data_IF_304349272990
#
_entry.id   IF_304349272990
#
_cell.length_a   1.000
_cell.length_b   1.000
_cell.length_c   1.000
_cell.angle_alpha   90.00
_cell.angle_beta   90.00
_cell.angle_gamma   90.00
#
_symmetry.space_group_name_H-M   'P 1'
#
loop_
_entity.id
_entity.type
_entity.pdbx_description
1 polymer ?
#
# COMPACT_ATOMS: atom_id res chain seq x y z
N UNK A 1 -27.64 65.10 13.56
CA UNK A 1 -26.21 65.94 13.61
C UNK A 1 -25.14 65.19 14.74
N UNK A 2 -24.25 65.02 14.26
CA UNK A 2 -23.01 64.72 15.13
C UNK A 2 -22.30 65.83 15.76
N UNK A 3 -21.62 65.85 17.08
CA UNK A 3 -20.51 66.37 16.87
C UNK A 3 -19.31 65.35 17.21
N UNK A 4 -18.06 65.20 17.00
CA UNK A 4 -16.82 64.68 17.79
C UNK A 4 -15.40 64.79 18.26
N UNK A 5 -15.47 64.54 19.72
CA UNK A 5 -14.33 65.10 20.00
C UNK A 5 -13.88 63.78 21.00
N UNK A 6 -12.66 63.41 20.56
CA UNK A 6 -11.22 63.57 20.99
C UNK A 6 -10.81 63.18 22.55
N UNK A 7 -9.95 62.55 23.20
CA UNK A 7 -8.71 62.03 22.41
C UNK A 7 -8.22 60.68 23.76
N UNK A 8 -7.10 60.13 23.95
CA UNK A 8 -6.06 59.62 22.65
C UNK A 8 -5.62 57.84 23.09
N UNK A 9 -4.35 58.24 22.47
CA UNK A 9 -3.18 56.90 23.03
C UNK A 9 -3.98 55.08 21.84
N UNK A 10 -3.11 54.44 21.51
CA UNK A 10 -2.20 54.28 21.05
C UNK A 10 -1.51 53.44 22.10
N UNK A 11 -0.67 51.58 21.58
CA UNK A 11 -0.36 51.30 20.33
C UNK A 11 -0.51 50.28 20.02
N UNK A 12 -0.29 49.51 19.04
CA UNK A 12 0.49 48.23 18.17
C UNK A 12 0.74 47.15 18.98
N UNK A 13 0.35 45.90 18.28
CA UNK A 13 1.19 45.18 17.99
C UNK A 13 0.50 44.48 16.60
N UNK A 14 1.45 44.05 15.66
CA UNK A 14 0.53 43.64 14.31
C UNK A 14 0.87 42.51 13.62
N UNK A 15 0.80 41.35 13.04
CA UNK A 15 1.02 39.96 12.84
C UNK A 15 0.56 40.45 11.13
N UNK A 16 1.56 40.16 10.41
CA UNK A 16 1.51 40.53 8.60
C UNK A 16 0.97 39.45 8.16
N UNK A 17 -0.14 39.66 7.48
CA UNK A 17 -0.43 38.71 6.59
C UNK A 17 0.70 39.01 5.24
N UNK A 18 1.16 38.36 4.68
CA UNK A 18 1.75 38.81 3.18
C UNK A 18 0.58 37.90 2.55
N UNK A 19 -0.29 38.15 1.85
CA UNK A 19 -0.39 37.63 0.62
C UNK A 19 0.19 37.75 -0.60
N UNK A 20 0.80 37.08 -0.97
CA UNK A 20 1.96 36.79 -1.93
C UNK A 20 0.87 36.20 -3.13
N UNK A 21 0.64 37.22 -3.74
CA UNK A 21 -0.60 36.67 -5.17
C UNK A 21 0.11 36.50 -6.43
N UNK A 22 1.36 35.56 -6.79
CA UNK A 22 1.40 35.25 -7.98
C UNK A 22 0.87 35.03 -9.38
N UNK A 23 0.34 35.55 -9.88
CA UNK A 23 -0.41 35.12 -11.12
C UNK A 23 0.29 34.48 -12.23
N UNK A 24 0.57 33.64 -12.37
CA UNK A 24 1.32 32.79 -13.68
C UNK A 24 0.57 32.45 -15.10
N UNK A 25 -0.12 33.32 -15.79
CA UNK A 25 -0.83 33.13 -16.63
C UNK A 25 0.57 32.78 -18.31
N UNK A 26 0.13 31.65 -18.89
CA UNK A 26 0.12 31.52 -20.12
C UNK A 26 1.95 31.11 -20.34
N UNK A 27 1.90 29.75 -20.92
CA UNK A 27 2.46 29.22 -22.50
C UNK A 27 3.69 29.69 -22.39
N UNK A 28 4.75 28.37 -22.50
CA UNK A 28 5.94 28.65 -23.42
C UNK A 28 6.78 27.50 -23.31
N UNK A 29 7.21 26.78 -24.46
CA UNK A 29 7.87 25.79 -24.44
C UNK A 29 9.55 25.69 -24.78
N UNK A 30 10.02 24.74 -24.71
CA UNK A 30 11.39 23.96 -25.91
C UNK A 30 12.50 25.37 -24.84
N UNK A 31 13.27 24.67 -24.01
CA UNK A 31 15.05 24.80 -24.49
C UNK A 31 15.52 23.65 -23.43
N UNK A 32 16.21 22.19 -24.65
CA UNK A 32 17.20 21.50 -23.69
C UNK A 32 18.63 22.61 -23.72
N UNK A 33 19.13 22.52 -22.35
CA UNK A 33 21.08 22.72 -21.87
C UNK A 33 21.26 24.34 -21.49
N UNK A 34 21.17 23.62 -20.12
CA UNK A 34 22.15 25.12 -19.49
C UNK A 34 21.32 24.82 -18.16
N UNK A 35 23.23 25.65 -17.17
CA UNK A 35 23.51 25.85 -15.87
C UNK A 35 22.87 25.17 -14.88
N UNK A 36 24.12 23.71 -14.78
CA UNK A 36 23.98 23.25 -13.22
C UNK A 36 24.16 24.16 -12.38
N UNK A 37 22.97 24.80 -11.86
CA UNK A 37 23.10 25.91 -11.25
C UNK A 37 23.54 25.79 -9.67
N UNK A 38 24.71 26.63 -9.07
CA UNK A 38 25.56 26.23 -8.23
C UNK A 38 24.72 27.07 -6.67
N UNK A 39 24.44 25.99 -6.38
CA UNK A 39 24.19 26.29 -4.70
C UNK A 39 23.07 27.41 -4.33
N UNK A 40 21.79 27.20 -4.59
CA UNK A 40 20.84 27.89 -3.93
C UNK A 40 20.27 27.21 -2.97
N UNK A 41 20.92 26.84 -1.89
CA UNK A 41 20.65 26.64 -0.70
C UNK A 41 19.87 27.76 0.12
N UNK A 42 18.63 28.43 -0.07
CA UNK A 42 17.63 29.10 0.88
C UNK A 42 17.43 28.17 1.66
N UNK A 43 17.03 29.10 2.66
CA UNK A 43 16.72 28.91 4.05
C UNK A 43 15.48 27.97 4.42
N UNK A 44 14.71 28.23 2.87
CA UNK A 44 13.35 27.54 2.85
C UNK A 44 13.36 26.01 2.22
N UNK A 45 14.79 25.87 1.62
CA UNK A 45 14.80 24.30 1.48
C UNK A 45 14.90 23.20 2.53
N UNK A 46 15.14 23.78 3.56
CA UNK A 46 14.93 23.01 5.05
C UNK A 46 13.62 22.38 5.13
N UNK A 47 12.91 23.16 4.64
CA UNK A 47 11.09 23.29 4.85
C UNK A 47 10.45 22.81 3.93
N UNK A 48 11.28 22.72 2.37
CA UNK A 48 10.33 22.34 1.27
C UNK A 48 10.30 21.31 1.20
N UNK A 49 9.10 19.90 1.13
CA UNK A 49 9.76 18.58 0.43
C UNK A 49 11.10 18.49 -0.62
N UNK A 50 11.49 17.27 -0.67
CA UNK A 50 12.32 17.11 -2.09
C UNK A 50 11.72 17.38 -3.25
N UNK A 51 12.65 17.25 -4.17
CA UNK A 51 11.88 17.76 -5.47
C UNK A 51 11.67 16.24 -6.19
N UNK A 52 11.02 15.72 -7.10
CA UNK A 52 11.16 14.47 -7.81
C UNK A 52 12.62 13.98 -7.92
N UNK A 53 13.26 14.92 -8.51
CA UNK A 53 14.63 14.56 -8.86
C UNK A 53 16.02 14.38 -8.13
N UNK A 54 15.36 14.87 -6.14
CA UNK A 54 16.28 15.15 -5.32
C UNK A 54 15.98 13.37 -4.67
N UNK A 55 14.45 13.31 -4.75
CA UNK A 55 14.03 12.11 -4.14
C UNK A 55 14.66 10.67 -5.25
N UNK A 56 14.76 11.01 -6.52
CA UNK A 56 15.18 9.95 -7.60
C UNK A 56 16.91 9.86 -7.11
N UNK A 57 17.76 11.15 -6.84
CA UNK A 57 18.93 10.66 -6.86
C UNK A 57 19.27 10.15 -5.11
N UNK A 58 18.06 10.25 -4.33
CA UNK A 58 18.16 9.85 -2.85
C UNK A 58 17.97 7.53 -3.14
N UNK A 59 17.35 7.81 -4.32
CA UNK A 59 16.80 6.00 -4.42
C UNK A 59 18.36 5.44 -4.62
N UNK A 60 19.29 6.15 -5.26
CA UNK A 60 20.81 5.82 -5.94
C UNK A 60 21.71 6.30 -5.24
N UNK A 61 21.55 6.44 -3.73
CA UNK A 61 22.62 6.65 -2.72
C UNK A 61 23.07 5.11 -2.36
N UNK A 62 24.69 5.10 -2.51
CA UNK A 62 24.88 3.97 -2.59
C UNK A 62 25.82 3.93 -1.42
N UNK A 63 25.73 5.19 -0.66
CA UNK A 63 25.90 5.12 1.11
C UNK A 63 24.68 5.01 2.27
N UNK A 64 24.09 5.61 1.80
CA UNK A 64 22.78 5.74 2.72
C UNK A 64 21.55 4.80 2.52
N UNK A 65 21.21 3.65 3.02
CA UNK A 65 20.13 2.36 2.87
C UNK A 65 19.26 3.12 3.33
N UNK A 66 18.75 4.58 4.09
CA UNK A 66 17.78 5.80 4.90
C UNK A 66 17.15 6.41 3.87
N UNK A 67 18.60 6.73 2.92
CA UNK A 67 18.20 7.89 2.14
C UNK A 67 17.43 7.02 0.68
N UNK A 68 18.05 5.59 0.23
CA UNK A 68 17.21 4.87 -0.60
C UNK A 68 16.02 4.76 -0.30
N UNK A 69 15.45 3.73 0.86
CA UNK A 69 14.26 4.10 1.48
C UNK A 69 13.49 5.31 1.09
N UNK A 70 13.97 6.22 2.05
CA UNK A 70 13.35 7.59 1.66
C UNK A 70 12.61 8.10 0.69
N UNK A 71 13.76 8.22 -0.54
CA UNK A 71 13.73 8.02 -1.44
C UNK A 71 12.43 7.35 -2.39
N UNK A 72 12.86 5.77 -2.30
CA UNK A 72 11.34 5.16 -2.78
C UNK A 72 10.16 5.58 -1.90
N UNK A 73 10.08 5.71 -1.12
CA UNK A 73 8.72 6.11 -0.58
C UNK A 73 7.91 7.14 -0.73
N UNK A 74 8.85 8.38 -1.84
CA UNK A 74 8.29 9.59 -1.66
C UNK A 74 8.01 9.44 -3.37
N UNK A 75 9.07 8.96 -4.24
CA UNK A 75 8.29 8.66 -5.56
C UNK A 75 7.39 7.45 -5.31
N UNK A 76 7.40 6.51 -4.92
CA UNK A 76 5.93 5.26 -4.82
C UNK A 76 4.88 6.34 -4.20
N UNK A 77 5.04 7.31 -3.40
CA UNK A 77 3.39 7.94 -2.51
C UNK A 77 2.92 9.19 -3.98
N UNK A 78 4.19 9.03 -4.70
CA UNK A 78 3.20 10.54 -5.80
C UNK A 78 2.90 9.64 -7.17
N UNK A 79 1.61 10.33 -7.75
CA UNK A 79 0.83 9.77 -9.21
C UNK A 79 2.24 9.27 -10.11
N UNK A 80 2.88 10.39 -10.28
CA UNK A 80 3.95 9.68 -11.26
C UNK A 80 5.01 8.53 -11.08
N UNK A 81 4.58 8.29 -9.79
CA UNK A 81 5.40 7.00 -9.17
C UNK A 81 5.61 5.66 -10.19
N UNK A 82 4.82 5.57 -10.68
CA UNK A 82 4.19 4.21 -11.56
C UNK A 82 4.69 4.31 -13.37
N UNK A 83 5.14 5.53 -13.46
CA UNK A 83 6.81 5.75 -14.91
C UNK A 83 7.65 4.66 -14.64
N UNK A 84 7.62 3.73 -15.95
CA UNK A 84 8.43 3.00 -16.21
C UNK A 84 9.67 3.01 -15.60
N UNK A 85 10.42 3.99 -15.72
CA UNK A 85 11.61 4.57 -15.12
C UNK A 85 11.60 4.25 -13.57
N UNK A 86 10.69 4.69 -12.68
CA UNK A 86 10.89 4.00 -11.33
C UNK A 86 10.34 2.75 -11.31
N UNK A 87 9.49 2.68 -11.98
CA UNK A 87 9.69 0.45 -11.96
C UNK A 87 10.35 -0.13 -11.89
N UNK A 88 11.27 0.38 -12.94
CA UNK A 88 12.88 -0.71 -12.95
C UNK A 88 13.61 -0.45 -11.84
N UNK A 89 13.44 0.98 -11.18
CA UNK A 89 14.55 1.20 -9.92
C UNK A 89 13.81 0.35 -8.82
N UNK A 90 12.70 0.23 -8.45
CA UNK A 90 11.98 -0.44 -7.72
C UNK A 90 12.24 -2.16 -8.04
N UNK A 91 12.19 -2.96 -9.47
CA UNK A 91 12.65 -3.85 -9.85
C UNK A 91 14.09 -4.40 -9.11
N UNK A 92 15.48 -3.29 -9.64
CA UNK A 92 16.30 -3.70 -9.02
C UNK A 92 16.79 -3.29 -7.73
N UNK A 93 15.64 -2.50 -6.83
CA UNK A 93 15.89 -2.47 -5.50
C UNK A 93 15.14 -3.59 -4.95
N UNK A 94 14.37 -4.96 -5.44
CA UNK A 94 14.32 -6.02 -5.02
C UNK A 94 15.66 -6.83 -4.49
N UNK A 95 16.57 -6.33 -5.22
CA UNK A 95 18.03 -7.16 -5.15
C UNK A 95 19.09 -6.17 -4.10
N UNK A 96 18.45 -5.57 -3.19
CA UNK A 96 19.48 -4.27 -1.93
C UNK A 96 19.82 -5.57 -1.26
N UNK A 97 20.92 -5.61 -1.03
CA UNK A 97 21.22 -5.63 1.26
C UNK A 97 20.65 -5.51 1.92
N UNK A 98 20.21 -4.03 1.99
CA UNK A 98 19.45 -3.89 3.51
C UNK A 98 17.66 -3.99 2.97
N UNK A 99 17.08 -4.49 3.76
CA UNK A 99 15.42 -5.30 3.94
C UNK A 99 14.91 -4.24 4.13
N UNK A 100 15.02 -2.82 5.02
CA UNK A 100 14.33 -1.89 4.45
C UNK A 100 14.32 -1.43 3.25
N UNK A 101 15.58 -1.18 2.53
CA UNK A 101 15.31 -0.58 1.05
C UNK A 101 14.44 -2.38 -0.27
N UNK A 102 14.69 -3.22 0.29
CA UNK A 102 13.72 -4.13 -0.34
C UNK A 102 12.41 -4.40 -0.09
N UNK A 103 12.11 -3.80 1.50
CA UNK A 103 10.82 -3.28 2.08
C UNK A 103 9.85 -2.53 1.10
N UNK A 104 10.81 -1.37 1.27
CA UNK A 104 10.45 -0.26 0.25
C UNK A 104 10.18 -0.45 -1.16
N UNK A 105 10.80 -1.34 -2.25
CA UNK A 105 10.78 -1.19 -3.19
C UNK A 105 9.53 -2.54 -3.65
N UNK A 106 9.27 -3.70 -2.35
CA UNK A 106 8.43 -4.49 -2.77
C UNK A 106 6.67 -3.47 -2.58
N UNK A 107 6.86 -2.35 -1.51
CA UNK A 107 5.79 -2.08 -1.35
C UNK A 107 5.35 -0.72 -2.26
N UNK A 108 6.41 -0.12 -3.17
CA UNK A 108 6.05 0.46 -4.33
C UNK A 108 5.79 0.04 -5.51
N UNK A 109 5.77 -1.58 -6.28
CA UNK A 109 5.65 -2.73 -6.25
C UNK A 109 3.87 -2.81 -6.24
N UNK A 110 3.68 -3.08 -4.91
CA UNK A 110 2.42 -2.80 -4.65
C UNK A 110 1.45 -1.33 -5.00
N UNK A 111 2.15 -0.77 -5.27
CA UNK A 111 1.11 0.48 -5.36
C UNK A 111 1.58 1.01 -6.89
N UNK A 112 2.09 1.01 -7.03
CA UNK A 112 2.45 1.23 -9.23
C UNK A 112 2.56 -0.23 -9.95
N UNK A 113 2.75 -1.80 -9.61
CA UNK A 113 3.36 -3.22 -10.14
C UNK A 113 2.13 -3.62 -10.89
N UNK A 114 2.24 -4.29 -11.97
CA UNK A 114 1.64 -5.09 -12.57
C UNK A 114 1.83 -6.22 -12.42
N UNK A 115 0.99 -7.46 -12.22
CA UNK A 115 1.12 -9.00 -11.64
C UNK A 115 2.31 -9.69 -12.78
N UNK A 116 3.01 -9.04 -13.74
CA UNK A 116 3.83 -9.36 -14.06
C UNK A 116 5.79 -9.36 -13.17
N UNK A 117 5.33 -8.52 -11.85
CA UNK A 117 6.31 -8.76 -11.12
C UNK A 117 5.79 -9.34 -9.90
N UNK A 118 4.80 -10.33 -9.64
CA UNK A 118 4.76 -11.18 -8.28
C UNK A 118 5.90 -11.83 -8.26
N UNK A 119 5.92 -12.84 -9.57
CA UNK A 119 7.36 -13.75 -9.58
C UNK A 119 8.79 -13.49 -8.93
N UNK A 120 9.05 -11.87 -9.42
CA UNK A 120 10.23 -11.30 -8.29
C UNK A 120 9.55 -11.09 -6.87
N UNK A 121 8.62 -10.64 -6.67
CA UNK A 121 8.05 -10.33 -5.20
C UNK A 121 7.97 -11.64 -4.00
N UNK A 122 7.23 -12.84 -5.33
CA UNK A 122 7.43 -13.96 -4.47
C UNK A 122 9.12 -14.60 -4.00
N UNK A 123 10.05 -14.26 -4.33
CA UNK A 123 11.23 -14.73 -3.79
C UNK A 123 11.74 -14.20 -2.53
N UNK A 124 11.13 -12.99 -2.35
CA UNK A 124 11.21 -12.62 -1.07
C UNK A 124 10.22 -12.82 0.27
N UNK A 125 9.22 -14.28 -0.26
CA UNK A 125 8.85 -14.60 0.98
C UNK A 125 9.18 -15.53 1.95
N UNK A 126 10.20 -15.70 2.17
CA UNK A 126 11.56 -16.27 2.75
C UNK A 126 12.65 -15.15 3.13
N UNK A 127 12.65 -14.39 2.91
CA UNK A 127 13.77 -13.16 3.25
C UNK A 127 13.47 -13.38 5.26
N UNK A 128 14.53 -13.56 5.27
CA UNK A 128 15.21 -13.75 7.12
C UNK A 128 14.05 -12.13 7.96
N UNK A 129 14.22 -10.81 7.45
CA UNK A 129 13.15 -10.63 7.75
C UNK A 129 12.01 -10.47 8.14
N UNK A 130 11.21 -10.25 9.13
CA UNK A 130 9.85 -10.52 9.10
C UNK A 130 9.11 -9.21 8.64
N UNK A 131 9.65 -8.40 8.45
CA UNK A 131 8.75 -6.96 8.73
C UNK A 131 8.81 -7.04 6.82
N UNK A 132 9.86 -7.68 5.97
CA UNK A 132 10.13 -7.57 4.44
C UNK A 132 8.91 -8.49 4.11
N UNK A 133 8.90 -10.28 4.97
CA UNK A 133 8.04 -10.89 4.63
C UNK A 133 6.51 -10.79 4.57
N UNK A 134 6.42 -9.59 6.09
CA UNK A 134 4.73 -8.89 6.09
C UNK A 134 4.44 -8.22 4.78
N UNK A 135 5.45 -7.16 4.28
CA UNK A 135 4.70 -6.70 2.85
C UNK A 135 5.09 -7.25 1.73
N UNK A 136 5.75 -7.94 1.74
CA UNK A 136 5.72 -9.41 0.53
C UNK A 136 3.92 -9.92 0.44
N UNK A 137 3.50 -10.09 1.50
CA UNK A 137 2.07 -11.10 1.59
C UNK A 137 1.30 -9.93 1.72
N UNK A 138 1.43 -8.75 1.80
CA UNK A 138 0.84 -7.43 1.81
C UNK A 138 0.43 -7.46 0.40
N UNK A 139 1.58 -6.84 -0.28
CA UNK A 139 1.66 -6.89 -1.76
C UNK A 139 1.25 -7.61 -2.52
N UNK A 140 0.94 -9.31 -2.51
CA UNK A 140 0.20 -10.23 -2.85
C UNK A 140 -1.02 -10.33 -2.90
N UNK A 141 -1.36 -9.00 -1.83
CA UNK A 141 -3.13 -8.81 -1.37
C UNK A 141 -3.51 -7.89 -2.85
N UNK A 142 -2.66 -7.19 -3.33
CA UNK A 142 -2.73 -6.00 -4.16
C UNK A 142 -2.60 -6.58 -5.82
N UNK A 143 -1.72 -7.46 -5.66
CA UNK A 143 -1.07 -8.09 -7.49
C UNK A 143 -1.95 -9.21 -7.51
N UNK A 144 -2.52 -9.33 -8.33
CA UNK A 144 -3.26 -11.68 -8.65
C UNK A 144 -2.41 -11.65 -9.80
N UNK A 145 -1.45 -13.06 -9.51
CA UNK A 145 -0.93 -13.61 -10.19
C UNK A 145 -1.32 -14.99 -9.63
N UNK A 146 -1.67 -16.18 -10.51
CA UNK A 146 -1.34 -17.71 -9.29
C UNK A 146 -0.12 -18.11 -9.47
N UNK A 147 0.77 -17.92 -9.38
CA UNK A 147 2.03 -17.91 -9.19
C UNK A 147 2.16 -17.94 -7.59
N UNK A 148 1.65 -16.83 -6.84
CA UNK A 148 1.49 -16.49 -5.57
C UNK A 148 1.22 -18.07 -4.84
N UNK A 149 0.36 -18.74 -5.41
CA UNK A 149 -0.77 -19.35 -4.49
C UNK A 149 0.12 -20.64 -3.39
N UNK A 150 0.97 -21.04 -4.61
CA UNK A 150 2.00 -22.29 -3.68
C UNK A 150 2.52 -21.34 -2.39
N UNK A 151 2.74 -20.25 -2.81
CA UNK A 151 3.89 -19.98 -1.80
C UNK A 151 3.51 -19.28 -0.55
N UNK A 152 2.13 -19.02 -0.83
CA UNK A 152 1.62 -18.28 0.49
C UNK A 152 0.62 -19.68 1.11
N UNK A 153 0.29 -20.55 0.53
CA UNK A 153 -0.48 -21.72 1.07
C UNK A 153 1.08 -22.74 2.33
N UNK A 154 2.28 -22.07 2.12
CA UNK A 154 3.21 -22.43 2.92
C UNK A 154 3.25 -21.04 3.65
N UNK A 155 3.30 -20.43 3.34
CA UNK A 155 3.14 -19.07 4.52
C UNK A 155 2.20 -19.02 5.71
N UNK A 156 0.88 -19.81 5.43
CA UNK A 156 -0.54 -19.40 6.11
C UNK A 156 -0.20 -20.59 7.11
N UNK A 157 0.64 -21.30 7.40
CA UNK A 157 0.95 -22.57 7.96
C UNK A 157 1.93 -22.58 9.12
N UNK A 158 1.49 -22.88 10.34
CA UNK A 158 2.59 -22.08 11.73
C UNK A 158 3.64 -22.84 11.63
N UNK A 159 4.44 -23.97 10.60
CA UNK A 159 4.94 -24.90 10.71
C UNK A 159 6.23 -23.94 9.80
N UNK A 160 5.91 -23.31 9.04
CA UNK A 160 7.12 -22.34 7.68
C UNK A 160 6.99 -21.40 8.03
N UNK A 161 5.85 -20.20 8.42
CA UNK A 161 6.12 -19.06 9.16
C UNK A 161 5.25 -18.69 10.87
N UNK A 162 6.67 -18.34 11.51
CA UNK A 162 6.18 -18.19 12.90
C UNK A 162 4.95 -17.03 13.23
N UNK A 163 6.03 -15.50 12.47
CA UNK A 163 5.13 -14.15 12.83
C UNK A 163 3.33 -14.52 12.31
N UNK A 164 2.78 -14.16 13.20
CA UNK A 164 0.98 -14.20 12.90
C UNK A 164 0.39 -12.92 11.97
N UNK A 165 1.47 -12.39 11.77
CA UNK A 165 0.74 -11.33 11.16
C UNK A 165 0.67 -11.87 9.43
N UNK A 166 2.45 -12.18 9.48
CA UNK A 166 2.48 -12.78 8.04
C UNK A 166 1.18 -13.80 7.83
N UNK A 167 1.44 -15.15 8.52
CA UNK A 167 0.09 -16.03 8.31
C UNK A 167 -0.83 -15.46 8.00
N UNK A 168 -1.81 -14.47 8.67
CA UNK A 168 -2.84 -13.51 8.74
C UNK A 168 -3.03 -13.07 7.36
N UNK A 169 -1.87 -12.10 6.66
CA UNK A 169 -1.33 -11.40 5.28
C UNK A 169 -1.83 -12.68 4.54
N UNK A 170 -1.33 -13.94 4.25
CA UNK A 170 -1.28 -14.68 3.73
C UNK A 170 -2.45 -15.05 3.17
N UNK A 171 -3.31 -15.52 4.77
CA UNK A 171 -4.51 -16.00 4.34
C UNK A 171 -5.86 -15.25 3.77
N UNK A 172 -5.27 -13.76 4.06
CA UNK A 172 -6.14 -13.03 3.29
C UNK A 172 -5.71 -12.75 1.67
N UNK A 173 -4.36 -12.63 1.59
CA UNK A 173 -4.09 -12.98 0.02
C UNK A 173 -4.14 -14.01 -0.74
N UNK A 174 -5.14 -15.10 0.18
CA UNK A 174 -5.39 -16.74 -0.36
C UNK A 174 -6.88 -16.13 -0.94
N UNK A 175 -7.28 -15.68 -0.36
CA UNK A 175 -8.76 -15.11 -0.79
C UNK A 175 -9.26 -14.66 -2.06
N UNK A 176 -8.39 -14.07 -2.73
CA UNK A 176 -8.28 -13.86 -3.95
C UNK A 176 -8.57 -14.80 -5.39
N UNK A 177 -7.80 -15.86 -4.84
CA UNK A 177 -7.91 -17.40 -5.78
C UNK A 177 -8.71 -18.16 -5.21
N UNK A 178 -9.57 -18.45 -6.69
CA UNK A 178 -10.44 -19.24 -6.86
C UNK A 178 -9.65 -20.55 -7.16
N UNK A 179 -9.09 -21.43 -5.88
CA UNK A 179 -8.57 -22.70 -6.28
C UNK A 179 -9.01 -23.65 -5.06
N UNK A 180 -9.39 -24.92 -5.34
CA UNK A 180 -9.71 -25.62 -4.52
C UNK A 180 -8.78 -26.39 -3.16
N UNK A 181 -7.28 -26.11 -3.64
CA UNK A 181 -6.07 -25.81 -2.95
C UNK A 181 -6.04 -24.88 -1.66
N UNK A 182 -6.98 -23.73 -2.43
CA UNK A 182 -6.74 -22.34 -1.70
C UNK A 182 -8.06 -22.53 -0.14
N UNK A 183 -8.74 -23.23 -0.83
CA UNK A 183 -10.14 -23.91 0.75
C UNK A 183 -9.83 -24.39 1.57
N UNK A 184 -9.00 -25.80 1.01
CA UNK A 184 -8.45 -26.49 1.97
C UNK A 184 -7.35 -26.31 3.06
N UNK A 185 -6.30 -25.42 2.30
CA UNK A 185 -5.36 -24.32 2.85
C UNK A 185 -6.43 -23.65 3.68
N UNK A 186 -7.22 -22.73 3.65
CA UNK A 186 -7.93 -22.22 5.05
C UNK A 186 -8.46 -22.68 5.38
N UNK A 187 -9.27 -23.70 5.29
CA UNK A 187 -10.11 -24.38 6.07
C UNK A 187 -8.76 -25.28 7.42
N UNK A 188 -7.88 -25.37 6.95
CA UNK A 188 -6.96 -25.95 8.06
C UNK A 188 -6.46 -24.42 8.75
N UNK A 189 -5.90 -23.90 8.44
CA UNK A 189 -5.98 -22.43 8.91
C UNK A 189 -6.78 -21.93 9.78
N UNK A 190 -8.22 -22.41 10.10
CA UNK A 190 -9.07 -22.10 11.23
C UNK A 190 -9.31 -22.43 12.37
N UNK A 191 -7.85 -23.74 12.40
CA UNK A 191 -7.40 -24.16 13.61
C UNK A 191 -5.89 -23.79 13.99
N UNK A 192 -5.46 -22.62 13.24
CA UNK A 192 -4.63 -21.95 13.99
C UNK A 192 -4.79 -21.24 15.38
N UNK A 193 -3.65 -21.28 15.83
CA UNK A 193 -3.27 -20.74 17.76
C UNK A 193 -3.82 -19.35 17.81
N UNK A 194 -3.75 -18.77 16.82
CA UNK A 194 -3.86 -16.82 16.66
C UNK A 194 -4.86 -17.00 15.75
N UNK A 195 -6.14 -16.01 16.69
CA UNK A 195 -7.47 -15.37 16.35
C UNK A 195 -7.39 -14.89 15.28
N UNK A 196 -6.31 -13.69 14.72
CA UNK A 196 -6.33 -12.79 13.54
C UNK A 196 -5.92 -14.09 11.94
N UNK A 197 -5.25 -14.86 12.15
CA UNK A 197 -5.11 -15.70 11.04
C UNK A 197 -6.86 -16.72 11.31
N UNK A 198 -7.34 -17.31 12.22
CA UNK A 198 -8.70 -17.77 11.88
C UNK A 198 -9.27 -16.74 11.69
N UNK A 199 -9.45 -15.94 11.71
CA UNK A 199 -10.52 -14.60 11.06
C UNK A 199 -9.87 -14.22 9.63
N UNK A 200 -9.18 -14.02 9.35
CA UNK A 200 -8.83 -14.03 8.26
C UNK A 200 -8.77 -15.00 7.27
N UNK A 201 -8.81 -16.28 7.82
CA UNK A 201 -9.17 -17.38 6.85
C UNK A 201 -10.74 -17.61 6.61
N UNK A 202 -11.18 -17.28 7.75
CA UNK A 202 -12.75 -17.59 7.44
C UNK A 202 -13.07 -16.59 6.94
N UNK A 203 -12.67 -14.92 6.75
CA UNK A 203 -13.30 -13.97 5.68
C UNK A 203 -13.11 -14.42 4.29
N UNK A 204 -11.61 -15.30 3.93
CA UNK A 204 -11.17 -15.26 3.10
C UNK A 204 -12.10 -16.86 2.69
N UNK A 205 -12.46 -17.68 3.50
CA UNK A 205 -13.16 -18.52 2.63
C UNK A 205 -14.89 -18.19 2.56
N UNK A 206 -15.43 -17.21 3.71
CA UNK A 206 -16.79 -16.67 3.37
C UNK A 206 -16.42 -15.76 1.67
N UNK A 207 -15.49 -15.16 1.61
CA UNK A 207 -15.21 -14.40 0.29
C UNK A 207 -15.18 -15.08 -1.19
N UNK A 208 -14.74 -16.51 -0.78
CA UNK A 208 -14.45 -17.59 -1.78
C UNK A 208 -15.91 -18.46 -2.17
N UNK A 209 -16.84 -18.41 -1.13
CA UNK A 209 -17.40 -19.75 -1.10
C UNK A 209 -19.22 -18.90 -0.85
N UNK A 210 -19.40 -17.65 -0.56
CA UNK A 210 -20.42 -17.41 -0.30
C UNK A 210 -21.13 -18.01 1.12
N UNK A 211 -20.10 -19.07 1.51
CA UNK A 211 -20.62 -19.71 3.06
C UNK A 211 -20.13 -19.24 4.46
N UNK A 212 -20.75 -19.76 5.20
CA UNK A 212 -20.29 -19.30 6.66
C UNK A 212 -20.77 -20.63 7.89
N UNK A 213 -19.31 -21.14 8.21
CA UNK A 213 -19.71 -22.35 9.30
C UNK A 213 -18.90 -21.67 10.30
N UNK A 214 -18.74 -20.54 10.37
CA UNK A 214 -17.98 -20.26 11.81
C UNK A 214 -16.25 -20.60 11.03
N UNK A 215 -15.65 -21.33 12.56
CA UNK A 215 -14.72 -21.96 12.71
C UNK A 215 -15.04 -23.32 12.56
N UNK A 216 -16.19 -23.97 12.58
CA UNK A 216 -16.09 -25.40 12.20
C UNK A 216 -15.54 -25.96 10.89
N UNK A 217 -14.40 -26.31 11.19
CA UNK A 217 -13.68 -27.00 10.08
C UNK A 217 -14.52 -28.26 9.55
N UNK A 218 -15.15 -29.04 10.59
CA UNK A 218 -16.17 -30.51 10.12
C UNK A 218 -17.08 -30.14 9.11
N UNK A 219 -18.03 -28.62 9.85
CA UNK A 219 -19.17 -28.17 8.48
C UNK A 219 -18.41 -27.74 7.82
N UNK A 220 -17.41 -26.96 7.40
CA UNK A 220 -16.81 -26.57 6.51
C UNK A 220 -16.23 -27.88 5.52
N UNK A 221 -15.57 -28.71 6.08
CA UNK A 221 -15.29 -29.70 4.83
C UNK A 221 -16.35 -30.73 4.60
N UNK A 222 -17.47 -30.84 5.62
CA UNK A 222 -18.71 -31.79 5.02
C UNK A 222 -19.35 -30.99 4.19
N UNK A 223 -19.47 -29.76 3.47
CA UNK A 223 -20.05 -28.78 3.23
C UNK A 223 -19.25 -29.33 1.69
N UNK A 224 -17.54 -28.78 1.71
CA UNK A 224 -16.46 -29.19 0.54
C UNK A 224 -17.13 -30.50 -0.07
N UNK A 225 -17.06 -31.68 0.48
CA UNK A 225 -17.23 -32.85 0.22
C UNK A 225 -18.49 -33.08 -0.77
N UNK A 226 -19.70 -32.16 -0.44
CA UNK A 226 -21.00 -32.10 -1.01
C UNK A 226 -21.48 -31.39 -1.93
N UNK A 227 -20.64 -30.58 -1.92
CA UNK A 227 -20.90 -29.55 -3.56
C UNK A 227 -20.05 -29.64 -4.42
N UNK A 228 -20.57 -29.26 -5.71
CA UNK A 228 -20.57 -29.95 -7.02
C UNK A 228 -19.70 -28.58 -7.64
N UNK A 229 -19.66 -26.93 -6.49
CA UNK A 229 -18.91 -26.06 -6.75
C UNK A 229 -18.38 -25.29 -6.29
N UNK A 230 -17.25 -25.09 -5.62
CA UNK A 230 -17.12 -24.25 -4.45
C UNK A 230 -17.50 -22.95 -4.61
N UNK A 231 -17.07 -22.47 -6.00
CA UNK A 231 -17.28 -20.87 -5.87
C UNK A 231 -18.26 -20.59 -6.72
N UNK A 232 -19.53 -21.37 -6.44
CA UNK A 232 -20.93 -21.18 -7.12
C UNK A 232 -21.51 -19.64 -6.23
N UNK A 233 -21.45 -18.97 -4.87
CA UNK A 233 -21.41 -17.98 -4.68
C UNK A 233 -20.12 -17.03 -4.30
N UNK A 234 -19.32 -17.33 -4.78
CA UNK A 234 -18.06 -16.36 -4.44
C UNK A 234 -18.20 -14.55 -4.57
N UNK A 235 -17.96 -14.36 -3.72
CA UNK A 235 -18.04 -12.37 -4.06
C UNK A 235 -16.70 -11.96 -4.20
N UNK A 236 -16.87 -10.84 -4.69
CA UNK A 236 -15.63 -9.96 -5.03
C UNK A 236 -14.74 -9.88 -4.06
N UNK A 237 -13.36 -10.03 -4.31
CA UNK A 237 -12.29 -9.65 -3.72
C UNK A 237 -12.12 -8.37 -3.48
N UNK A 238 -11.59 -7.66 -2.34
CA UNK A 238 -11.11 -6.14 -2.45
C UNK A 238 -10.22 -6.51 -1.13
N UNK A 239 -8.70 -5.81 -1.56
CA UNK A 239 -7.94 -6.07 -0.30
C UNK A 239 -8.48 -5.56 0.86
N UNK A 240 -7.89 -5.54 2.21
CA UNK A 240 -8.19 -4.82 3.05
C UNK A 240 -7.42 -3.37 3.17
N UNK A 241 -8.10 -2.19 3.40
CA UNK A 241 -7.14 -0.74 3.18
C UNK A 241 -6.71 -0.33 4.92
N UNK A 242 -6.11 0.46 5.33
CA UNK A 242 -5.38 1.05 6.19
C UNK A 242 -6.94 2.35 6.58
N UNK A 243 -7.19 2.23 7.39
CA UNK A 243 -8.77 2.88 7.83
C UNK A 243 -7.79 3.43 9.25
N UNK A 244 -7.76 4.72 9.83
CA UNK A 244 -7.86 5.00 10.96
C UNK A 244 -9.35 5.80 11.22
N UNK A 245 -9.15 5.98 12.52
CA UNK A 245 -10.52 7.36 12.79
C UNK A 245 -9.95 8.34 12.70
N UNK A 246 -11.02 9.40 12.05
CA UNK A 246 -11.21 10.47 12.58
C UNK A 246 -10.85 11.46 13.57
N UNK A 247 -9.65 11.95 13.60
CA UNK A 247 -9.42 13.36 14.93
C UNK A 247 -10.61 14.07 14.78
N UNK A 248 -10.54 14.50 16.29
CA UNK A 248 -11.63 15.31 16.99
C UNK A 248 -11.44 16.89 15.64
N UNK A 249 -10.41 16.79 15.14
CA UNK A 249 -10.32 17.86 14.41
C UNK A 249 -10.98 17.95 13.08
N UNK A 250 -10.52 17.01 12.47
CA UNK A 250 -11.45 16.50 11.18
C UNK A 250 -12.94 16.79 10.93
N UNK A 251 -13.32 16.17 12.30
CA UNK A 251 -14.97 16.40 11.90
C UNK A 251 -15.54 17.88 12.20
N UNK A 252 -14.45 18.58 12.69
CA UNK A 252 -14.63 20.10 12.33
C UNK A 252 -14.26 20.48 10.71
N UNK A 253 -13.61 19.61 9.90
CA UNK A 253 -13.40 20.17 8.51
C UNK A 253 -13.92 19.18 8.10
N UNK A 254 -15.53 19.04 7.66
CA UNK A 254 -15.61 17.77 6.93
C UNK A 254 -15.12 17.46 5.63
N UNK A 255 -14.57 18.71 4.52
CA UNK A 255 -13.96 18.49 3.29
C UNK A 255 -12.84 17.84 3.65
N UNK A 256 -12.00 17.40 4.44
CA UNK A 256 -10.33 17.01 5.18
C UNK A 256 -11.39 15.40 5.60
N UNK A 257 -11.72 14.67 4.98
CA UNK A 257 -11.71 13.36 5.39
C UNK A 257 -10.28 12.60 6.18
N UNK A 258 -10.06 11.56 7.19
CA UNK A 258 -8.83 11.06 7.57
C UNK A 258 -8.06 10.62 6.18
N UNK A 259 -6.95 10.79 6.03
CA UNK A 259 -5.82 10.03 5.16
C UNK A 259 -6.00 8.25 4.58
N UNK A 260 -7.15 7.97 4.63
CA UNK A 260 -7.33 6.20 4.40
C UNK A 260 -7.23 5.61 3.08
N UNK A 261 -6.89 4.61 3.23
CA UNK A 261 -6.22 3.98 1.83
C UNK A 261 -7.91 3.24 1.57
N UNK A 262 -8.21 3.30 -0.08
CA UNK A 262 -9.53 2.74 -0.43
C UNK A 262 -9.63 0.95 -0.31
N UNK A 263 -10.14 0.52 0.05
CA UNK A 263 -10.69 -1.15 -0.20
C UNK A 263 -10.50 -1.55 -1.77
N UNK A 264 -9.81 -1.70 -2.73
CA UNK A 264 -9.93 -1.77 -4.15
C UNK A 264 -9.63 -3.61 -4.65
N UNK A 265 -10.17 -3.62 -5.89
CA UNK A 265 -9.93 -4.99 -6.12
C UNK A 265 -8.57 -5.17 -6.70
N UNK A 266 -7.59 -6.38 -6.93
CA UNK A 266 -6.03 -6.51 -7.10
C UNK A 266 -6.19 -6.11 -8.20
N UNK A 267 -4.92 -5.67 -8.44
CA UNK A 267 -4.71 -5.48 -10.01
C UNK A 267 -4.38 -6.87 -10.95
N UNK A 268 -4.95 -6.84 -12.08
CA UNK A 268 -4.96 -7.99 -12.73
C UNK A 268 -6.00 -9.41 -12.30
N UNK A 269 -6.61 -8.82 -11.34
CA UNK A 269 -8.15 -9.80 -11.42
C UNK A 269 -8.79 -9.46 -12.54
N UNK A 270 -9.69 -10.47 -13.19
CA UNK A 270 -10.72 -9.99 -14.09
C UNK A 270 -11.86 -9.40 -13.29
N UNK A 271 -12.26 -8.50 -13.80
CA UNK A 271 -13.97 -7.47 -13.73
C UNK A 271 -14.64 -9.09 -13.75
N UNK A 272 -15.63 -8.68 -12.59
CA UNK A 272 -17.03 -9.18 -12.23
C UNK A 272 -17.91 -8.96 -13.44
N UNK A 273 -17.66 -8.05 -14.40
CA UNK A 273 -18.44 -7.78 -15.47
C UNK A 273 -18.53 -8.14 -16.60
N UNK A 274 -17.52 -9.25 -16.88
CA UNK A 274 -17.23 -9.58 -18.13
C UNK A 274 -18.54 -10.56 -18.40
N UNK A 275 -19.86 -10.53 -18.14
CA UNK A 275 -20.84 -11.28 -18.49
C UNK A 275 -21.67 -11.33 -19.69
N UNK A 276 -21.68 -11.29 -20.98
CA UNK A 276 -22.46 -11.39 -22.21
C UNK A 276 -23.08 -12.28 -22.27
#
# INVERSE_FOLDING_TARGET
MEPRTRDCWRRVLSVLVLSGAAAATGTGCDSLGGARAMNDDSILSIVAPPSASDAAAMMTDQYSADNRVRGLAIIASEPYGGEDAYVQWYEVALEDSDPAVRSAAVRALGRHGEPRHVPMIVKLIDDPDPTLRWEVVRTLQRLHNPVAIGPLLDRVRARTETVPDVRAGAATALGQYADARVVDGLITALDDRELLVNRAARQSLVTLTGQDFEYDVRSWLGWKDSTGNLFAARGEYVFPAFHRSAEWWEVVVPWLGPPNEASESPVGMASSDGGG
#
